data_IF_571840566499
#
_entry.id   IF_571840566499
#
_cell.length_a   1.000
_cell.length_b   1.000
_cell.length_c   1.000
_cell.angle_alpha   90.00
_cell.angle_beta   90.00
_cell.angle_gamma   90.00
#
_symmetry.space_group_name_H-M   'P 1'
#
loop_
_entity.id
_entity.type
_entity.pdbx_description
1 polymer ?
#
# COMPACT_ATOMS: atom_id res chain seq x y z
N UNK A 1 0.89 9.90 -25.74
CA UNK A 1 1.47 9.31 -25.19
C UNK A 1 0.79 8.23 -24.36
N UNK A 2 1.56 6.81 -23.80
CA UNK A 2 0.77 5.97 -22.98
C UNK A 2 1.17 6.21 -21.68
N UNK A 3 -0.10 6.58 -21.06
CA UNK A 3 0.11 6.73 -19.54
C UNK A 3 0.53 5.58 -18.60
N UNK A 4 1.99 5.54 -18.43
CA UNK A 4 2.96 4.50 -17.39
C UNK A 4 3.05 4.36 -16.36
N UNK A 5 2.14 3.52 -15.15
CA UNK A 5 1.90 3.72 -14.04
C UNK A 5 2.79 3.17 -13.26
N UNK A 6 3.66 3.62 -12.54
CA UNK A 6 4.68 3.08 -11.85
C UNK A 6 4.07 2.56 -10.12
N UNK A 7 4.92 1.79 -9.73
CA UNK A 7 4.79 1.86 -7.94
C UNK A 7 6.34 1.60 -7.52
N UNK A 8 7.03 2.33 -6.56
CA UNK A 8 7.45 1.82 -5.89
C UNK A 8 7.29 1.64 -4.43
N UNK A 9 7.57 0.25 -3.87
CA UNK A 9 7.64 -0.67 -2.92
C UNK A 9 9.02 -0.79 -1.60
N UNK A 10 8.63 0.30 -0.62
CA UNK A 10 9.82 -0.37 0.35
C UNK A 10 9.93 -0.82 1.92
N UNK A 11 10.28 -0.99 2.53
CA UNK A 11 10.40 -1.06 4.12
C UNK A 11 11.14 -0.41 4.67
N UNK A 12 10.17 0.23 5.24
CA UNK A 12 10.84 1.48 6.54
C UNK A 12 11.70 0.77 7.33
N UNK A 13 11.61 -0.11 8.01
CA UNK A 13 12.06 -0.50 9.19
C UNK A 13 12.12 0.18 10.97
N UNK A 14 10.73 0.68 10.66
CA UNK A 14 10.55 1.47 12.04
C UNK A 14 10.66 0.25 13.16
N UNK A 15 10.82 -0.76 12.96
CA UNK A 15 11.68 -1.70 14.14
C UNK A 15 12.84 -1.28 14.25
N UNK A 16 13.53 -0.97 13.67
CA UNK A 16 15.40 -0.70 14.14
C UNK A 16 15.73 -1.97 13.87
N UNK A 17 16.27 -2.04 13.03
CA UNK A 17 17.42 -3.64 13.04
C UNK A 17 18.64 -2.79 13.44
N UNK A 18 18.97 -1.62 12.66
CA UNK A 18 19.80 -0.79 12.80
C UNK A 18 19.73 0.46 13.36
N UNK A 19 20.54 1.31 13.34
CA UNK A 19 20.70 2.42 13.56
C UNK A 19 21.31 3.76 12.28
N UNK A 20 20.15 3.79 11.44
CA UNK A 20 20.27 4.46 10.53
C UNK A 20 20.07 6.31 10.87
N UNK A 21 21.12 6.99 10.45
CA UNK A 21 21.20 8.77 10.52
C UNK A 21 20.11 8.92 9.46
N UNK A 22 18.63 9.22 9.26
CA UNK A 22 18.36 9.48 8.68
C UNK A 22 16.99 10.08 9.21
N UNK A 23 16.15 10.86 8.38
CA UNK A 23 15.30 11.92 8.48
C UNK A 23 13.94 11.61 7.31
N UNK A 24 12.63 12.21 8.13
CA UNK A 24 11.58 12.35 7.46
C UNK A 24 11.53 12.54 5.80
N UNK A 25 12.36 13.84 5.86
CA UNK A 25 12.97 14.63 4.24
C UNK A 25 13.39 13.88 3.55
N UNK A 26 14.89 13.05 4.22
CA UNK A 26 15.35 12.30 3.30
C UNK A 26 14.65 11.29 2.82
N UNK A 27 13.79 10.29 3.28
CA UNK A 27 12.98 9.85 3.53
C UNK A 27 12.03 10.16 1.91
N UNK A 28 11.44 10.79 2.11
CA UNK A 28 10.24 11.75 1.60
C UNK A 28 11.02 12.11 0.01
N UNK A 29 12.07 12.76 0.17
CA UNK A 29 12.89 12.89 -1.21
C UNK A 29 13.35 11.85 -1.82
N UNK A 30 13.38 10.63 -1.07
CA UNK A 30 13.58 9.23 -1.89
C UNK A 30 12.45 8.81 -2.97
N UNK A 31 11.34 8.49 -2.00
CA UNK A 31 10.15 8.04 -2.27
C UNK A 31 9.65 9.02 -3.58
N UNK A 32 9.64 10.31 -3.58
CA UNK A 32 9.45 10.85 -4.72
C UNK A 32 10.16 11.31 -5.72
N UNK A 33 11.39 10.67 -5.49
CA UNK A 33 11.83 11.29 -6.72
C UNK A 33 12.39 10.58 -8.13
N UNK A 34 11.60 9.81 -8.52
CA UNK A 34 10.88 8.87 -9.51
C UNK A 34 9.81 9.30 -9.73
N UNK A 35 8.70 10.06 -9.14
CA UNK A 35 7.64 10.79 -9.04
C UNK A 35 6.57 9.14 -9.31
N UNK A 36 6.74 8.23 -8.53
CA UNK A 36 6.04 7.27 -8.99
C UNK A 36 4.65 7.39 -8.88
N UNK A 37 3.72 6.37 -9.25
CA UNK A 37 2.10 6.87 -9.29
C UNK A 37 1.47 6.04 -8.14
N UNK A 38 1.95 5.29 -7.51
CA UNK A 38 2.21 4.49 -5.98
C UNK A 38 3.06 4.28 -5.18
N UNK A 39 3.16 4.18 -4.18
CA UNK A 39 3.80 4.01 -2.80
C UNK A 39 3.43 3.09 -2.05
N UNK A 40 3.98 1.73 -2.32
CA UNK A 40 3.65 0.36 -1.05
C UNK A 40 4.93 0.91 0.20
N UNK A 41 4.47 1.09 1.54
CA UNK A 41 5.53 0.82 2.89
C UNK A 41 5.29 -0.04 3.19
N UNK A 42 6.27 -0.81 3.48
CA UNK A 42 5.90 -1.54 4.90
C UNK A 42 6.83 -1.55 6.18
N UNK A 43 6.30 -1.63 7.52
CA UNK A 43 7.15 -1.53 8.63
C UNK A 43 7.31 0.42 8.58
N UNK A 44 6.28 0.76 8.53
CA UNK A 44 5.92 2.13 9.26
C UNK A 44 5.07 2.41 10.77
N UNK A 45 4.97 3.11 11.23
CA UNK A 45 4.47 3.11 12.30
C UNK A 45 4.49 5.02 13.06
N UNK A 46 3.70 4.82 14.20
CA UNK A 46 3.63 6.10 14.48
C UNK A 46 4.57 6.86 14.90
N UNK A 47 6.30 6.47 15.67
CA UNK A 47 7.13 6.30 16.21
C UNK A 47 7.99 5.23 15.73
N UNK A 48 9.06 5.68 14.72
CA UNK A 48 10.01 4.30 14.78
C UNK A 48 11.39 4.30 16.14
N UNK A 49 11.31 2.96 16.30
CA UNK A 49 11.69 2.49 17.46
C UNK A 49 13.39 2.89 17.98
N UNK A 50 14.01 3.73 16.97
CA UNK A 50 15.55 3.81 16.59
C UNK A 50 15.90 5.23 16.91
N UNK A 51 15.54 5.54 15.24
CA UNK A 51 15.68 7.20 15.07
C UNK A 51 14.44 8.03 15.54
N UNK A 52 13.09 7.90 16.02
CA UNK A 52 12.53 8.58 16.60
C UNK A 52 11.75 9.13 14.92
N UNK A 53 11.60 8.76 14.16
CA UNK A 53 10.78 9.30 12.92
C UNK A 53 9.29 9.06 13.29
N UNK A 54 8.44 9.54 12.62
CA UNK A 54 7.19 10.04 13.13
C UNK A 54 6.59 9.64 11.66
N UNK A 55 5.74 8.78 12.04
CA UNK A 55 4.97 8.17 10.43
C UNK A 55 4.21 9.86 9.86
N UNK A 56 3.32 10.31 10.87
CA UNK A 56 3.36 11.73 10.90
C UNK A 56 3.67 12.62 9.61
N UNK A 57 5.28 12.84 9.48
CA UNK A 57 5.65 13.54 9.39
C UNK A 57 6.37 13.41 8.04
N UNK A 58 5.97 11.80 7.77
CA UNK A 58 6.87 11.56 6.30
C UNK A 58 5.13 11.68 5.65
N UNK A 59 4.37 11.66 6.08
CA UNK A 59 2.70 11.78 5.36
C UNK A 59 2.39 12.79 4.95
N UNK A 60 3.05 14.05 6.06
CA UNK A 60 2.70 15.38 5.09
C UNK A 60 3.62 15.91 4.82
N UNK A 61 4.55 15.61 4.50
CA UNK A 61 6.20 15.66 3.11
C UNK A 61 5.44 15.05 1.98
N UNK A 62 4.91 13.55 2.02
CA UNK A 62 4.37 13.01 0.60
C UNK A 62 2.94 13.69 0.36
N UNK A 63 2.16 14.48 1.45
CA UNK A 63 0.79 15.25 0.91
C UNK A 63 1.55 16.25 0.19
N UNK A 64 2.11 16.90 0.82
CA UNK A 64 2.76 18.57 0.23
C UNK A 64 3.34 18.07 -1.06
N UNK A 65 3.35 16.86 -1.55
CA UNK A 65 4.16 16.58 -2.85
C UNK A 65 2.93 15.79 -3.78
N UNK A 66 1.42 15.95 -3.20
CA UNK A 66 0.68 15.68 -4.31
C UNK A 66 0.05 13.97 -3.79
N UNK A 67 0.31 13.41 -2.87
CA UNK A 67 0.07 11.67 -2.61
C UNK A 67 -0.67 12.40 -1.33
N UNK A 68 -1.94 11.02 -1.96
CA UNK A 68 -3.06 10.68 -0.74
C UNK A 68 -3.13 9.48 0.09
N UNK A 69 -3.10 9.37 1.18
CA UNK A 69 -3.21 8.03 1.59
C UNK A 69 -4.77 7.21 1.47
N UNK A 70 -4.59 5.87 1.47
CA UNK A 70 -5.22 4.69 1.34
C UNK A 70 -5.71 4.88 2.73
N UNK A 71 -7.06 4.31 3.25
CA UNK A 71 -7.45 4.55 4.78
C UNK A 71 -6.87 3.21 5.26
N UNK A 72 -6.11 3.22 6.53
CA UNK A 72 -5.34 2.21 6.83
C UNK A 72 -5.59 1.92 8.55
N UNK A 73 -5.39 0.63 9.09
CA UNK A 73 -5.64 0.33 10.40
C UNK A 73 -3.58 0.57 11.24
N UNK A 74 -3.94 0.97 12.22
CA UNK A 74 -2.50 0.53 13.07
C UNK A 74 -2.54 -0.31 13.82
N UNK A 75 -1.55 -1.10 14.05
CA UNK A 75 -0.90 -1.58 15.78
C UNK A 75 -0.22 -0.61 15.90
N UNK A 76 0.00 -1.48 17.70
CA UNK A 76 -0.03 -0.90 18.62
C UNK A 76 2.40 -1.16 18.51
N UNK A 77 2.94 -2.11 17.35
CA UNK A 77 4.14 -1.87 17.32
C UNK A 77 4.06 -1.20 15.44
N UNK A 78 5.56 -0.84 14.78
CA UNK A 78 5.18 0.07 13.80
C UNK A 78 5.65 -1.21 12.48
N UNK A 79 4.99 -2.09 12.63
CA UNK A 79 5.01 -3.26 11.38
C UNK A 79 3.77 -3.01 10.46
N UNK A 80 3.37 -1.61 10.43
CA UNK A 80 2.02 -2.05 9.71
C UNK A 80 2.46 -1.35 7.78
N UNK A 81 1.71 -1.55 7.25
CA UNK A 81 1.56 -1.23 5.27
C UNK A 81 1.38 -0.26 5.75
N UNK A 82 1.38 1.12 4.41
CA UNK A 82 0.46 1.92 3.53
C UNK A 82 0.99 1.71 2.33
N UNK A 83 -0.04 2.31 1.54
CA UNK A 83 -0.12 2.71 0.20
C UNK A 83 -0.74 4.41 -0.21
N UNK A 84 -0.05 4.98 -0.60
CA UNK A 84 -0.37 6.09 -1.27
C UNK A 84 -0.41 6.10 -2.54
N UNK A 85 -0.75 7.02 -3.09
CA UNK A 85 -1.48 7.40 -4.84
C UNK A 85 -1.39 9.03 -4.93
N UNK A 86 -0.33 9.21 -5.87
CA UNK A 86 -0.40 9.96 -6.54
C UNK A 86 -1.79 10.67 -6.87
N UNK A 87 -2.73 12.23 -6.34
CA UNK A 87 -4.17 12.32 -6.70
C UNK A 87 -3.77 13.03 -7.72
N UNK A 88 -3.01 13.51 -8.55
CA UNK A 88 -3.00 14.32 -9.62
C UNK A 88 -3.10 13.23 -10.76
N UNK A 89 -2.76 11.71 -10.70
CA UNK A 89 -2.51 11.06 -11.53
C UNK A 89 -3.93 10.18 -12.13
N UNK A 90 -4.27 9.40 -10.39
CA UNK A 90 -5.37 8.49 -10.43
C UNK A 90 -6.27 8.59 -9.56
N UNK A 91 -7.49 8.62 -9.17
CA UNK A 91 -8.92 8.80 -8.57
C UNK A 91 -8.52 7.47 -7.39
N UNK A 92 -8.62 7.53 -6.02
CA UNK A 92 -9.49 6.53 -5.25
C UNK A 92 -10.67 5.63 -5.79
N UNK A 93 -11.29 4.85 -6.16
CA UNK A 93 -12.27 4.22 -6.49
C UNK A 93 -12.82 3.77 -5.16
N UNK A 94 -12.56 2.81 -4.98
CA UNK A 94 -12.74 1.87 -2.83
C UNK A 94 -11.99 1.53 -2.89
N UNK A 95 -11.58 1.33 -0.81
CA UNK A 95 -10.56 0.38 -0.83
C UNK A 95 -11.01 -1.14 -1.02
N UNK A 96 -9.77 -1.89 -0.86
CA UNK A 96 -10.00 -3.13 -0.87
C UNK A 96 -10.36 -4.02 0.67
N UNK A 97 -11.21 -5.07 0.77
CA UNK A 97 -11.19 -5.58 1.80
C UNK A 97 -9.90 -6.57 2.36
N UNK A 98 -9.60 -6.29 3.66
CA UNK A 98 -8.52 -7.32 4.38
C UNK A 98 -8.34 -8.70 3.33
N UNK A 99 -7.32 -8.87 3.51
CA UNK A 99 -7.34 -10.15 3.13
C UNK A 99 -7.02 -11.31 4.27
N UNK A 100 -6.70 -10.52 5.28
CA UNK A 100 -6.71 -11.18 6.62
C UNK A 100 -7.64 -10.96 7.23
N UNK A 101 -8.33 -11.21 8.29
CA UNK A 101 -9.69 -10.55 8.78
C UNK A 101 -9.32 -10.63 10.13
N UNK A 102 -8.21 -11.58 10.73
CA UNK A 102 -7.51 -11.64 11.76
C UNK A 102 -6.51 -12.02 12.02
N UNK A 103 -5.55 -10.97 12.99
CA UNK A 103 -4.52 -10.96 13.23
C UNK A 103 -3.43 -10.37 11.67
N UNK A 104 -2.39 -9.57 11.80
CA UNK A 104 -2.01 -8.60 10.80
C UNK A 104 -2.48 -7.56 9.69
N UNK A 105 -4.35 -7.90 10.01
CA UNK A 105 -4.74 -6.58 9.35
C UNK A 105 -4.16 -5.29 9.41
N UNK A 106 -3.37 -5.06 10.32
CA UNK A 106 -2.49 -3.47 9.99
C UNK A 106 -1.18 -3.73 9.12
N UNK A 107 -1.08 -4.78 8.42
CA UNK A 107 -0.10 -5.80 7.61
C UNK A 107 -0.22 -5.62 6.08
N UNK A 108 -1.70 -4.82 5.77
CA UNK A 108 -1.77 -5.29 4.56
C UNK A 108 -2.70 -3.83 4.13
N UNK A 109 -2.57 -3.00 2.98
CA UNK A 109 -3.64 -2.06 2.42
C UNK A 109 -3.85 -2.24 1.20
N UNK A 110 -4.88 -1.66 0.57
CA UNK A 110 -5.34 -2.16 -0.84
C UNK A 110 -6.32 -1.18 -1.21
N UNK A 111 -6.62 -1.15 -3.02
CA UNK A 111 -7.26 -0.77 -3.30
C UNK A 111 -7.71 -0.34 -4.69
N UNK A 112 -8.82 -0.07 -5.28
CA UNK A 112 -9.21 0.39 -6.83
C UNK A 112 -8.70 1.60 -7.19
N UNK A 113 -8.10 2.03 -8.18
CA UNK A 113 -7.76 2.70 -8.71
C UNK A 113 -8.49 3.33 -10.12
N UNK A 114 -8.20 4.47 -10.52
CA UNK A 114 -8.82 4.82 -11.67
C UNK A 114 -8.17 6.09 -12.41
N UNK A 115 -7.52 5.93 -13.44
CA UNK A 115 -6.92 7.50 -13.91
C UNK A 115 -7.62 7.98 -14.15
N UNK A 116 -7.07 9.78 -14.14
CA UNK A 116 -8.18 10.90 -13.99
C UNK A 116 -8.66 11.04 -15.44
N UNK A 117 -7.84 10.59 -16.61
CA UNK A 117 -8.69 10.16 -17.67
C UNK A 117 -9.58 9.35 -18.43
N UNK A 118 -10.16 8.53 -16.79
CA UNK A 118 -10.78 7.32 -17.46
C UNK A 118 -10.66 6.05 -18.02
N UNK A 119 -9.29 6.08 -18.42
CA UNK A 119 -8.87 5.15 -19.70
C UNK A 119 -9.10 3.40 -18.90
N UNK A 120 -7.75 4.16 -17.56
CA UNK A 120 -7.40 2.30 -17.17
C UNK A 120 -7.76 2.56 -15.51
N UNK A 121 -8.14 1.25 -15.21
CA UNK A 121 -8.52 0.87 -13.61
C UNK A 121 -7.49 -0.26 -13.20
N UNK A 122 -7.36 0.05 -12.04
CA UNK A 122 -6.05 -0.74 -11.30
C UNK A 122 -6.21 -1.20 -9.96
N UNK A 123 -5.85 -2.86 -9.43
CA UNK A 123 -6.14 -2.91 -8.51
C UNK A 123 -4.86 -2.84 -7.84
N UNK A 124 -4.08 -2.07 -6.66
CA UNK A 124 -2.93 -2.47 -5.83
C UNK A 124 -3.23 -3.05 -4.58
N UNK A 125 -2.54 -3.65 -4.57
CA UNK A 125 -2.28 -4.32 -2.59
C UNK A 125 -0.89 -4.63 -2.41
N UNK A 126 -0.39 -4.09 -1.39
CA UNK A 126 0.59 -4.15 -0.60
C UNK A 126 0.33 -4.80 0.41
N UNK A 127 1.33 -5.79 0.74
CA UNK A 127 1.41 -6.77 1.78
C UNK A 127 2.82 -6.99 2.86
N UNK A 128 2.88 -7.01 3.99
CA UNK A 128 3.82 -7.23 4.43
C UNK A 128 3.77 -8.45 5.38
N UNK A 129 4.02 -10.35 5.23
CA UNK A 129 4.34 -11.35 5.68
C UNK A 129 4.47 -11.42 6.81
N UNK A 130 4.27 -12.38 8.08
CA UNK A 130 4.55 -12.92 8.79
C UNK A 130 6.26 -13.66 8.94
N UNK A 131 7.24 -12.57 9.70
CA UNK A 131 8.56 -13.79 9.50
C UNK A 131 8.45 -15.29 9.85
N UNK A 132 9.27 -15.77 8.74
CA UNK A 132 9.49 -17.32 8.84
C UNK A 132 10.08 -18.22 10.03
N UNK A 133 9.06 -18.32 10.62
CA UNK A 133 9.58 -19.08 11.99
C UNK A 133 8.60 -19.39 13.10
N UNK A 134 8.22 -18.05 13.45
CA UNK A 134 7.29 -18.08 14.21
C UNK A 134 5.47 -18.08 13.99
N UNK A 135 5.37 -18.53 12.81
CA UNK A 135 3.80 -18.89 12.48
C UNK A 135 3.68 -19.69 11.14
N UNK A 136 3.74 -20.39 11.30
CA UNK A 136 4.44 -21.33 9.97
C UNK A 136 2.53 -22.43 9.69
N UNK A 137 1.61 -21.83 10.15
CA UNK A 137 0.50 -22.19 9.88
C UNK A 137 -0.36 -21.03 9.27
N UNK A 138 -0.01 -20.08 9.63
CA UNK A 138 -0.43 -18.58 9.40
C UNK A 138 -0.01 -18.18 7.94
N UNK A 139 1.40 -18.53 7.83
CA UNK A 139 2.24 -19.00 6.55
C UNK A 139 1.89 -19.71 5.37
N UNK A 140 1.51 -21.26 5.80
CA UNK A 140 0.87 -21.41 5.04
C UNK A 140 -0.63 -21.08 4.83
N UNK A 141 -1.30 -20.56 5.27
CA UNK A 141 -2.40 -19.99 5.09
C UNK A 141 -2.19 -18.74 3.86
N UNK A 142 -1.36 -17.69 4.82
CA UNK A 142 -0.49 -17.35 3.42
C UNK A 142 -0.39 -17.19 2.05
N UNK A 143 0.07 -18.65 1.67
CA UNK A 143 0.66 -19.06 0.64
C UNK A 143 -1.32 -19.14 -0.50
N UNK A 144 -1.98 -20.30 0.44
CA UNK A 144 -3.57 -20.50 -0.25
C UNK A 144 -4.29 -18.97 -0.20
N UNK A 145 -4.19 -17.84 0.74
CA UNK A 145 -4.69 -16.75 0.35
C UNK A 145 -3.79 -15.66 -0.53
N UNK A 146 -3.00 -15.91 -1.08
CA UNK A 146 -2.28 -15.22 -1.53
C UNK A 146 -2.90 -15.50 -3.57
N UNK A 147 -3.04 -17.16 -3.46
CA UNK A 147 -3.96 -17.99 -4.57
C UNK A 147 -5.77 -17.23 -4.19
N UNK A 148 -6.08 -17.18 -3.39
CA UNK A 148 -7.91 -17.02 -2.87
C UNK A 148 -7.66 -15.51 -3.32
N UNK A 149 -6.94 -14.37 -3.08
CA UNK A 149 -6.79 -13.47 -3.35
C UNK A 149 -6.58 -12.93 -4.46
N UNK A 150 -5.57 -13.45 -5.65
CA UNK A 150 -5.88 -13.45 -6.90
C UNK A 150 -7.00 -14.11 -7.77
N UNK A 151 -7.60 -14.81 -6.75
CA UNK A 151 -8.96 -15.19 -7.60
C UNK A 151 -10.15 -14.12 -6.91
N UNK A 152 -9.91 -13.80 -5.97
CA UNK A 152 -10.64 -12.43 -5.05
C UNK A 152 -10.70 -10.93 -6.16
N UNK A 153 -9.81 -10.93 -7.12
CA UNK A 153 -8.79 -9.82 -7.65
C UNK A 153 -9.32 -10.34 -9.10
N UNK A 154 -9.24 -11.36 -9.43
CA UNK A 154 -9.74 -11.60 -10.84
C UNK A 154 -11.01 -11.59 -10.78
N UNK A 155 -12.10 -11.94 -9.81
CA UNK A 155 -13.26 -11.84 -10.09
C UNK A 155 -14.00 -10.46 -9.50
N UNK A 156 -13.24 -9.68 -8.86
CA UNK A 156 -13.80 -8.44 -9.05
C UNK A 156 -12.97 -7.05 -9.96
N UNK A 157 -12.33 -7.59 -10.50
CA UNK A 157 -11.82 -7.14 -11.87
C UNK A 157 -12.73 -7.37 -13.23
N UNK A 158 -13.28 -8.77 -13.24
CA UNK A 158 -14.48 -8.68 -14.08
C UNK A 158 -15.57 -8.35 -13.98
N UNK A 159 -16.05 -8.51 -12.31
CA UNK A 159 -17.62 -7.92 -11.89
C UNK A 159 -17.38 -6.58 -12.28
N UNK A 160 -16.02 -5.54 -12.31
CA UNK A 160 -16.26 -4.36 -12.32
C UNK A 160 -16.19 -4.26 -13.90
N UNK A 161 -15.32 -5.03 -14.73
CA UNK A 161 -15.54 -4.75 -16.44
C UNK A 161 -17.29 -4.86 -16.72
N UNK A 162 -17.62 -6.09 -16.09
CA UNK A 162 -19.08 -6.06 -16.52
C UNK A 162 -20.27 -4.91 -15.83
N UNK A 163 -19.56 -4.22 -15.43
CA UNK A 163 -20.22 -2.81 -14.98
C UNK A 163 -20.60 -1.92 -15.91
N UNK A 164 -19.11 -1.56 -16.18
CA UNK A 164 -18.80 -0.77 -17.28
C UNK A 164 -19.27 -0.85 -18.51
N UNK A 165 -19.11 -1.84 -19.00
CA UNK A 165 -19.70 -2.51 -20.18
C UNK A 165 -21.19 -1.94 -19.91
N UNK A 166 -21.96 -2.75 -19.00
CA UNK A 166 -23.34 -2.64 -18.71
C UNK A 166 -24.14 -1.17 -18.40
N UNK A 167 -22.97 -0.23 -18.54
CA UNK A 167 -23.56 1.16 -18.21
C UNK A 167 -23.81 2.10 -19.99
N UNK A 168 -22.54 1.36 -20.64
CA UNK A 168 -22.49 1.65 -21.86
C UNK A 168 -23.25 1.32 -23.28
N UNK A 169 -23.73 0.61 -22.73
CA UNK A 169 -25.41 0.04 -23.52
C UNK A 169 -26.62 0.69 -23.56
#
# INVERSE_FOLDING_TARGET
MTEVLTLLSANLDFMGAENYNRTCKQIGSFLISSKPTFIALQEIGTISQKDGLKDKDLISELELNGYEAVTHTNSKKPVNSRLFYDSNVVKLVKNLLPIYDTGFVNRQSGAIFKTKNDKKTVAIFSLHFPLYGKFPKEKKKCGIHIFSLLLKLAKLITTLFWQEISMKA
#
